data_IF_766191640603
#
_entry.id   IF_766191640603
#
_cell.length_a   1.000
_cell.length_b   1.000
_cell.length_c   1.000
_cell.angle_alpha   90.00
_cell.angle_beta   90.00
_cell.angle_gamma   90.00
#
_symmetry.space_group_name_H-M   'P 1'
#
loop_
_entity.id
_entity.type
_entity.pdbx_description
1 polymer ?
#
# COMPACT_ATOMS: atom_id res chain seq x y z
N UNK A 1 11.31 -3.91 -1.38
CA UNK A 1 10.65 -5.88 -1.89
C UNK A 1 11.72 -6.41 -2.39
N UNK A 2 11.98 -7.21 -2.04
CA UNK A 2 12.55 -7.73 -2.81
C UNK A 2 12.21 -8.89 -4.30
N UNK A 3 12.77 -9.15 -5.37
CA UNK A 3 12.32 -8.89 -6.80
C UNK A 3 11.50 -10.63 -6.29
N UNK A 4 11.41 -11.50 -5.43
CA UNK A 4 10.80 -12.51 -5.11
C UNK A 4 10.08 -12.54 -4.63
N UNK A 5 9.16 -11.87 -4.14
CA UNK A 5 8.21 -12.01 -3.26
C UNK A 5 6.80 -11.05 -4.12
N UNK A 6 7.34 -10.14 -5.46
CA UNK A 6 6.95 -9.03 -6.34
C UNK A 6 5.41 -9.69 -6.50
N UNK A 7 4.57 -10.74 -6.65
CA UNK A 7 3.63 -11.44 -7.15
C UNK A 7 3.56 -12.67 -6.11
N UNK A 8 4.01 -12.99 -4.91
CA UNK A 8 3.50 -13.69 -4.41
C UNK A 8 2.05 -13.33 -3.07
N UNK A 9 1.63 -12.35 -3.50
CA UNK A 9 0.66 -12.05 -2.22
C UNK A 9 1.29 -11.30 -1.12
N UNK A 10 2.37 -11.26 -0.68
CA UNK A 10 3.19 -11.03 0.45
C UNK A 10 3.12 -9.77 0.94
N UNK A 11 3.02 -9.01 -0.04
CA UNK A 11 2.68 -7.13 0.29
C UNK A 11 1.43 -7.23 0.29
N UNK A 12 0.15 -7.58 0.16
CA UNK A 12 -1.01 -7.88 0.09
C UNK A 12 -1.63 -8.18 1.51
N UNK A 13 -0.95 -9.65 1.62
CA UNK A 13 -1.39 -9.99 3.49
C UNK A 13 -0.77 -9.21 4.33
N UNK A 14 0.05 -8.31 4.36
CA UNK A 14 1.03 -7.75 4.80
C UNK A 14 0.48 -6.39 5.21
N UNK A 15 -0.20 -6.01 4.33
CA UNK A 15 -0.96 -4.95 4.55
C UNK A 15 -2.32 -5.29 4.93
N UNK A 16 -3.36 -6.22 4.27
CA UNK A 16 -4.47 -6.54 4.92
C UNK A 16 -4.33 -6.67 5.99
N UNK A 17 -2.91 -7.56 7.12
CA UNK A 17 -2.94 -7.94 8.29
C UNK A 17 -2.63 -6.21 9.14
N UNK A 18 -2.64 -5.80 8.99
CA UNK A 18 -1.79 -4.52 9.90
C UNK A 18 -3.53 -3.29 9.97
N UNK A 19 -4.07 -3.70 8.61
CA UNK A 19 -5.13 -2.55 8.69
C UNK A 19 -6.14 -3.51 9.15
N UNK A 20 -6.32 -4.87 9.51
CA UNK A 20 -7.09 -5.75 10.52
C UNK A 20 -6.88 -5.11 11.61
N UNK A 21 -5.29 -5.65 12.17
CA UNK A 21 -5.03 -5.39 13.46
C UNK A 21 -4.73 -4.03 14.16
N UNK A 22 -5.21 -3.23 12.93
CA UNK A 22 -5.49 -2.13 13.90
C UNK A 22 -6.85 -0.92 13.36
N UNK A 23 -7.94 -1.86 13.73
CA UNK A 23 -9.41 -0.97 13.50
C UNK A 23 -9.54 0.36 13.84
N UNK A 24 -9.34 0.92 15.03
CA UNK A 24 -8.94 2.26 15.66
C UNK A 24 -8.92 3.25 14.60
N UNK A 25 -7.66 2.58 13.66
CA UNK A 25 -7.08 4.03 12.70
C UNK A 25 -8.03 4.27 11.54
N UNK A 26 -8.56 5.09 11.55
CA UNK A 26 -9.40 5.61 10.40
C UNK A 26 -8.82 6.10 9.25
N UNK A 27 -7.40 6.70 9.43
CA UNK A 27 -6.50 7.06 8.18
C UNK A 27 -5.82 6.46 7.94
N UNK A 28 -5.26 6.12 6.63
CA UNK A 28 -4.12 5.59 6.72
C UNK A 28 -3.20 6.23 5.13
N UNK A 29 -2.05 6.72 6.20
CA UNK A 29 -1.45 7.51 4.77
C UNK A 29 0.36 6.46 4.45
N UNK A 30 0.44 6.33 3.22
CA UNK A 30 1.94 5.65 2.66
C UNK A 30 2.12 6.77 1.81
N UNK A 31 3.45 7.08 2.16
CA UNK A 31 4.24 8.50 1.74
C UNK A 31 4.63 7.84 0.28
N UNK A 32 5.30 8.54 -1.00
CA UNK A 32 5.64 8.02 -2.19
C UNK A 32 7.50 7.53 -2.34
N UNK A 33 8.27 8.47 -0.94
CA UNK A 33 9.19 8.46 -0.94
C UNK A 33 10.44 6.87 -0.84
N UNK A 34 10.87 7.32 -1.98
CA UNK A 34 11.23 6.09 -2.33
C UNK A 34 10.94 4.75 -3.06
N UNK A 35 9.76 5.37 -3.41
CA UNK A 35 9.13 4.28 -4.68
C UNK A 35 9.95 4.41 -6.06
N UNK A 36 10.81 2.94 -6.14
CA UNK A 36 11.41 3.27 -7.23
C UNK A 36 10.10 3.06 -8.67
N UNK A 37 9.08 2.48 -8.76
CA UNK A 37 8.13 2.64 -9.66
C UNK A 37 6.62 2.60 -9.45
N UNK A 38 6.10 4.37 -8.99
CA UNK A 38 5.33 4.98 -8.58
C UNK A 38 3.96 4.12 -9.00
N UNK A 39 3.94 3.95 -10.55
CA UNK A 39 3.04 3.23 -11.42
C UNK A 39 2.44 2.05 -11.28
N UNK A 40 3.91 1.08 -11.28
CA UNK A 40 3.14 -0.53 -10.26
C UNK A 40 3.18 0.28 -8.79
N UNK A 41 3.11 0.64 -7.77
CA UNK A 41 3.01 1.39 -6.68
C UNK A 41 1.23 1.71 -6.72
N UNK A 42 1.06 2.27 -7.37
CA UNK A 42 -0.37 3.25 -7.57
C UNK A 42 -1.57 1.61 -7.67
N UNK A 43 -0.93 1.06 -8.89
CA UNK A 43 -1.70 0.47 -9.42
C UNK A 43 -2.13 -0.93 -8.05
N UNK A 44 -0.99 -1.37 -7.39
CA UNK A 44 -1.22 -2.38 -6.12
C UNK A 44 -1.87 -1.37 -5.18
N UNK A 45 -2.03 0.09 -4.87
CA UNK A 45 -2.29 0.51 -3.81
C UNK A 45 -3.75 0.71 -3.70
N UNK A 46 -4.34 0.92 -5.27
CA UNK A 46 -5.01 1.12 -5.53
C UNK A 46 -6.60 0.29 -5.74
N UNK A 47 -5.60 -1.45 -6.03
CA UNK A 47 -6.26 -3.42 -5.63
C UNK A 47 -6.79 -2.86 -4.28
N UNK A 48 -5.89 -1.92 -3.60
CA UNK A 48 -6.17 -2.40 -1.66
C UNK A 48 -6.73 -1.10 -1.27
N UNK A 49 -7.52 -0.40 -2.02
CA UNK A 49 -8.19 0.60 -1.81
C UNK A 49 -8.08 1.56 -1.54
N UNK A 50 -6.69 2.23 -1.18
CA UNK A 50 -6.15 3.38 -1.39
C UNK A 50 -6.37 4.50 -2.69
N UNK A 51 -6.56 5.33 -2.63
CA UNK A 51 -6.84 6.90 -3.45
C UNK A 51 -5.10 7.14 -3.48
N UNK A 52 -5.03 7.83 -4.69
CA UNK A 52 -3.68 8.39 -5.25
C UNK A 52 -3.67 9.76 -4.48
N UNK A 53 -2.75 10.17 -3.76
CA UNK A 53 -2.97 11.81 -3.57
C UNK A 53 -1.46 12.56 -4.00
N UNK A 54 -0.88 13.57 -3.70
CA UNK A 54 0.05 14.31 -4.17
C UNK A 54 0.96 13.91 -2.84
N UNK A 55 2.27 13.06 -3.50
CA UNK A 55 3.05 12.61 -2.02
C UNK A 55 2.94 11.48 -1.46
N UNK A 56 1.94 10.35 -2.27
CA UNK A 56 1.54 9.61 -1.48
C UNK A 56 0.37 8.72 -2.04
N UNK A 57 -0.30 7.76 -1.48
CA UNK A 57 -1.79 7.21 -0.99
C UNK A 57 -2.24 7.44 0.52
N UNK A 58 -2.99 7.31 0.30
CA UNK A 58 -4.74 7.77 1.34
C UNK A 58 -5.79 6.49 1.39
N UNK A 59 -5.77 6.03 2.40
CA UNK A 59 -7.34 5.06 2.93
C UNK A 59 -8.27 5.29 4.02
N UNK A 60 -9.15 5.61 4.02
CA UNK A 60 -10.17 6.02 4.92
C UNK A 60 -10.91 4.56 5.11
#
# INVERSE_FOLDING_TARGET
>A
MREVTRRRGVGQYLLEEVLRNNPAVSCWWMADAGVEDRGVMTAFMQALGFTAQQGGWEKR
#
